data_IF_373167823815
#
_entry.id   IF_373167823815
#
_cell.length_a   1.000
_cell.length_b   1.000
_cell.length_c   1.000
_cell.angle_alpha   90.00
_cell.angle_beta   90.00
_cell.angle_gamma   90.00
#
_symmetry.space_group_name_H-M   'P 1'
#
loop_
_entity.id
_entity.type
_entity.pdbx_description
1 polymer ?
#
# COMPACT_ATOMS: atom_id res chain seq x y z
N UNK A 1 -13.72 4.52 25.17
CA UNK A 1 -12.74 3.59 24.62
C UNK A 1 -11.96 4.48 23.72
N UNK A 2 -10.48 4.99 24.09
CA UNK A 2 -9.94 5.25 22.79
C UNK A 2 -9.80 4.10 21.56
N UNK A 3 -11.32 4.40 20.46
CA UNK A 3 -10.85 3.88 19.20
C UNK A 3 -9.41 3.63 18.39
N UNK A 4 -8.73 3.18 18.87
CA UNK A 4 -7.42 3.14 18.65
C UNK A 4 -7.31 3.02 16.93
N UNK A 5 -7.67 3.99 15.92
CA UNK A 5 -7.27 4.28 14.93
C UNK A 5 -5.75 3.80 14.49
N UNK A 6 -5.45 2.98 14.36
CA UNK A 6 -3.92 2.41 13.39
C UNK A 6 -3.54 2.65 11.77
N UNK A 7 -3.53 4.35 11.91
CA UNK A 7 -2.96 5.07 10.68
C UNK A 7 -2.52 3.51 9.36
N UNK A 8 -3.17 2.90 8.27
CA UNK A 8 -2.66 2.68 7.24
C UNK A 8 -0.94 3.03 7.15
N UNK A 9 -0.20 1.75 7.36
CA UNK A 9 1.57 2.04 6.71
C UNK A 9 1.95 1.03 5.65
N UNK A 10 2.35 2.08 4.73
CA UNK A 10 3.26 1.08 3.89
C UNK A 10 5.03 1.21 3.84
N UNK A 11 5.57 0.50 3.66
CA UNK A 11 7.10 0.71 3.36
C UNK A 11 7.48 -0.48 2.14
N UNK A 12 8.33 -0.13 1.77
CA UNK A 12 8.98 -0.96 0.21
C UNK A 12 10.58 -1.26 0.65
N UNK A 13 10.79 -2.16 -0.13
CA UNK A 13 12.11 -2.60 0.00
C UNK A 13 13.09 -1.65 -1.39
N UNK A 14 14.48 -1.74 -0.80
CA UNK A 14 14.88 -0.91 -2.01
C UNK A 14 14.91 -1.18 -3.44
N UNK A 15 14.75 -2.01 -4.09
CA UNK A 15 14.27 -2.71 -5.25
C UNK A 15 13.10 -2.31 -5.65
N UNK A 16 11.85 -1.58 -4.95
CA UNK A 16 10.65 -1.68 -4.76
C UNK A 16 10.10 -3.25 -5.44
N UNK A 17 10.32 -3.91 -5.16
CA UNK A 17 9.61 -5.32 -5.18
C UNK A 17 8.88 -5.75 -4.21
N UNK A 18 9.29 -5.52 -3.13
CA UNK A 18 7.90 -5.59 -1.82
C UNK A 18 7.48 -4.71 -1.15
N UNK A 19 6.17 -4.77 -1.44
CA UNK A 19 5.34 -4.17 -0.17
C UNK A 19 5.28 -4.66 1.23
N UNK A 20 5.40 -4.03 2.39
CA UNK A 20 4.78 -4.11 3.56
C UNK A 20 3.62 -3.20 3.77
N UNK A 21 2.30 -3.93 4.00
CA UNK A 21 0.91 -2.60 4.06
C UNK A 21 0.34 -3.75 5.55
N UNK A 22 0.17 -2.62 6.49
CA UNK A 22 -0.39 -2.66 7.73
C UNK A 22 -2.01 -2.21 7.57
N UNK A 23 -2.76 -2.48 8.59
CA UNK A 23 -4.32 -1.82 7.63
C UNK A 23 -5.19 -2.81 9.09
N UNK A 24 -6.02 -1.66 9.98
CA UNK A 24 -7.14 -2.14 10.60
C UNK A 24 -8.30 -2.20 9.98
N UNK A 25 -8.47 -1.84 8.82
CA UNK A 25 -9.84 -1.46 7.99
C UNK A 25 -10.90 -2.74 8.57
N UNK A 26 -11.74 -2.56 9.14
CA UNK A 26 -13.26 -3.50 9.07
C UNK A 26 -12.92 -3.86 10.59
N UNK A 27 -11.74 -2.93 11.51
CA UNK A 27 -11.27 -3.84 12.91
C UNK A 27 -11.29 -2.80 13.28
N UNK A 28 -11.86 -1.55 13.65
CA UNK A 28 -11.97 -0.78 14.60
C UNK A 28 -12.61 -1.10 15.60
N UNK A 29 -11.34 -0.39 17.08
CA UNK A 29 -12.09 -0.27 18.55
C UNK A 29 -11.46 -1.77 19.00
N UNK A 30 -11.07 -2.71 18.05
CA UNK A 30 -10.36 -3.86 18.74
C UNK A 30 -9.00 -4.34 18.80
N UNK A 31 -8.36 -2.94 18.19
CA UNK A 31 -6.75 -2.77 17.74
C UNK A 31 -6.07 -4.12 17.24
N UNK A 32 -6.81 -4.64 16.85
CA UNK A 32 -6.14 -6.03 15.91
C UNK A 32 -5.42 -4.88 15.07
N UNK A 33 -4.58 -5.48 14.51
CA UNK A 33 -3.89 -5.04 12.68
C UNK A 33 -3.62 -6.32 11.86
N UNK A 34 -3.91 -6.01 10.59
CA UNK A 34 -3.10 -7.03 9.68
C UNK A 34 -2.02 -6.71 9.49
N UNK A 35 -1.10 -7.50 8.47
CA UNK A 35 0.09 -7.38 8.30
C UNK A 35 0.20 -7.93 6.94
N UNK A 36 0.83 -7.43 5.22
CA UNK A 36 0.14 -8.40 3.96
C UNK A 36 1.94 -7.86 3.23
N UNK A 37 2.63 -8.77 3.01
CA UNK A 37 4.12 -8.73 2.05
C UNK A 37 2.77 -9.09 0.75
N UNK A 38 3.03 -8.00 0.30
CA UNK A 38 2.78 -7.83 -1.42
C UNK A 38 4.14 -8.04 -2.37
N UNK A 39 4.04 -9.28 -2.54
CA UNK A 39 5.33 -9.60 -4.09
C UNK A 39 4.67 -8.49 -5.31
N UNK A 40 5.37 -7.88 -5.86
CA UNK A 40 5.45 -7.16 -7.18
C UNK A 40 5.91 -7.89 -8.20
N UNK A 41 5.55 -8.07 -9.42
CA UNK A 41 6.34 -8.39 -10.58
C UNK A 41 7.72 -8.04 -10.50
N UNK A 42 8.62 -8.47 -11.31
CA UNK A 42 9.82 -7.10 -11.45
C UNK A 42 9.70 -6.51 -12.65
N UNK A 43 8.34 -7.06 -13.47
CA UNK A 43 8.24 -6.11 -14.74
C UNK A 43 7.21 -4.40 -14.65
N UNK A 44 6.46 -4.67 -13.25
CA UNK A 44 5.49 -3.93 -12.99
C UNK A 44 6.03 -2.42 -13.32
N UNK A 45 6.59 -2.04 -13.34
CA UNK A 45 6.66 -0.51 -13.60
C UNK A 45 6.62 -0.50 -14.94
N UNK A 46 6.41 -1.14 -16.12
CA UNK A 46 6.38 -1.39 -17.43
C UNK A 46 5.01 -1.62 -17.38
N UNK A 47 4.33 -1.96 -16.19
CA UNK A 47 2.79 -2.64 -16.66
C UNK A 47 2.10 -1.76 -16.32
N UNK A 48 2.88 -0.48 -16.12
CA UNK A 48 1.48 0.98 -15.35
C UNK A 48 1.13 1.42 -16.63
N UNK A 49 0.23 1.64 -16.95
CA UNK A 49 -0.74 2.16 -17.85
C UNK A 49 0.13 3.67 -18.06
N UNK A 50 0.72 4.21 -19.06
CA UNK A 50 1.46 5.28 -19.91
C UNK A 50 0.44 6.50 -19.31
N UNK A 51 1.04 7.32 -18.62
CA UNK A 51 -0.12 8.51 -17.67
C UNK A 51 -0.56 8.98 -19.62
N UNK A 52 -1.85 8.90 -19.01
CA UNK A 52 -2.65 9.17 -19.91
C UNK A 52 -3.01 11.16 -20.09
N UNK A 53 -2.18 11.47 -21.14
CA UNK A 53 -2.69 12.68 -21.55
C UNK A 53 -1.46 14.04 -20.71
N UNK A 54 -0.67 14.49 -21.23
CA UNK A 54 -0.88 15.74 -22.17
C UNK A 54 -1.64 16.93 -21.51
N UNK A 55 -0.89 18.18 -20.59
CA UNK A 55 -1.27 18.68 -20.63
C UNK A 55 -1.13 19.68 -21.59
N UNK A 56 -1.91 20.18 -22.53
CA UNK A 56 -1.94 20.93 -24.25
C UNK A 56 -1.29 22.23 -23.52
N UNK A 57 -0.93 22.95 -24.65
CA UNK A 57 -0.23 24.28 -24.30
C UNK A 57 -0.89 25.44 -23.40
#
# INVERSE_FOLDING_TARGET
ELDYWAEPHASVNHDFTRVVFTTDWGRSGTGEVEMFMIALPLDWPERLPALAGSVGP
#
